data_IF_376732547449
#
_entry.id   IF_376732547449
#
_cell.length_a   1.000
_cell.length_b   1.000
_cell.length_c   1.000
_cell.angle_alpha   90.00
_cell.angle_beta   90.00
_cell.angle_gamma   90.00
#
_symmetry.space_group_name_H-M   'P 1'
#
loop_
_entity.id
_entity.type
_entity.pdbx_description
1 polymer ?
#
# COMPACT_ATOMS: atom_id res chain seq x y z
N UNK A 1 -6.10 -7.91 -11.52
CA UNK A 1 -5.49 -6.67 -11.03
C UNK A 1 -5.98 -6.38 -10.07
N UNK A 2 -5.89 -5.33 -9.47
CA UNK A 2 -6.74 -4.52 -8.48
C UNK A 2 -5.85 -3.23 -8.24
N UNK A 3 -6.66 -2.35 -8.16
CA UNK A 3 -5.90 -0.86 -8.63
C UNK A 3 -5.93 -0.76 -6.95
N UNK A 4 -4.80 -0.16 -6.14
CA UNK A 4 -4.92 0.26 -4.46
C UNK A 4 -4.91 2.09 -4.74
N UNK A 5 -3.95 2.94 -5.57
CA UNK A 5 -4.40 4.00 -5.40
C UNK A 5 -3.85 4.93 -6.80
N UNK A 6 -4.16 5.73 -7.06
CA UNK A 6 -3.45 6.45 -8.24
C UNK A 6 -2.52 7.84 -7.58
N UNK A 7 -1.36 8.22 -8.45
CA UNK A 7 -1.05 8.82 -7.97
C UNK A 7 -1.11 10.53 -7.10
N UNK A 8 -1.81 10.81 -7.44
CA UNK A 8 -2.77 11.97 -6.69
C UNK A 8 -3.19 11.34 -5.20
N UNK A 9 -3.77 10.06 -5.20
CA UNK A 9 -4.50 9.38 -3.97
C UNK A 9 -3.09 9.33 -3.25
N UNK A 10 -2.20 8.77 -3.47
CA UNK A 10 -1.18 8.81 -2.93
C UNK A 10 -0.10 9.84 -2.22
N UNK A 11 -0.47 11.21 -3.08
CA UNK A 11 0.37 12.27 -2.97
C UNK A 11 -0.57 13.10 -1.52
N UNK A 12 -1.90 12.85 -1.44
CA UNK A 12 -2.76 13.36 -0.89
C UNK A 12 -2.73 12.69 0.39
N UNK A 13 -2.25 11.26 0.72
CA UNK A 13 -2.23 10.19 1.69
C UNK A 13 -1.46 11.08 2.99
N UNK A 14 -2.01 10.53 3.89
CA UNK A 14 -1.29 11.44 5.44
C UNK A 14 0.04 10.67 5.39
N UNK A 15 1.27 10.92 6.09
CA UNK A 15 2.63 10.62 5.69
C UNK A 15 2.41 9.24 6.52
N UNK A 16 2.31 9.03 7.53
CA UNK A 16 2.22 7.23 7.96
C UNK A 16 1.65 6.32 6.82
N UNK A 17 1.07 6.40 6.10
CA UNK A 17 0.84 5.92 4.57
C UNK A 17 1.98 5.39 3.96
N UNK A 18 2.26 6.82 3.58
CA UNK A 18 3.79 6.64 2.40
C UNK A 18 4.83 6.23 3.30
N UNK A 19 4.86 6.84 4.53
CA UNK A 19 5.99 5.86 5.81
C UNK A 19 5.86 4.50 5.72
N UNK A 20 4.83 4.04 5.59
CA UNK A 20 4.54 2.58 5.91
C UNK A 20 4.48 2.08 4.51
N UNK A 21 4.41 2.19 3.31
CA UNK A 21 4.76 1.90 2.11
C UNK A 21 6.15 1.70 1.85
N UNK A 22 7.33 2.55 2.42
CA UNK A 22 8.34 2.84 2.15
C UNK A 22 9.38 1.56 3.08
N UNK A 23 8.58 1.51 4.20
CA UNK A 23 9.00 0.25 5.33
C UNK A 23 9.30 -0.81 4.65
N UNK A 24 7.04 -1.11 4.24
CA UNK A 24 6.98 -2.32 4.26
C UNK A 24 7.17 -2.99 2.66
N UNK A 25 7.84 -2.23 1.53
CA UNK A 25 8.07 -2.79 0.67
C UNK A 25 9.32 -2.20 0.33
N UNK A 26 10.23 -2.47 -0.78
CA UNK A 26 11.23 -1.89 -1.07
C UNK A 26 11.52 -1.08 -2.28
N UNK A 27 12.25 -0.23 -2.87
CA UNK A 27 11.75 0.52 -3.50
C UNK A 27 12.01 -0.21 -5.30
N UNK A 28 10.94 0.17 -6.14
CA UNK A 28 10.49 -0.44 -7.25
C UNK A 28 12.32 -0.48 -8.25
N UNK A 29 12.08 -2.15 -8.25
CA UNK A 29 13.11 -2.71 -9.16
C UNK A 29 12.67 -1.82 -10.74
N UNK A 30 14.09 -2.62 -11.74
CA UNK A 30 13.73 -2.27 -12.63
C UNK A 30 12.82 -2.16 -13.87
N UNK A 31 12.01 -3.53 -12.88
CA UNK A 31 10.65 -4.25 -13.65
C UNK A 31 9.67 -3.80 -12.51
N UNK A 32 9.49 -2.37 -12.09
CA UNK A 32 8.61 -1.58 -11.35
C UNK A 32 7.96 -2.46 -10.39
N UNK A 33 8.56 -3.37 -9.73
CA UNK A 33 8.11 -4.21 -8.54
C UNK A 33 8.22 -3.61 -7.29
N UNK A 34 7.71 -3.26 -6.15
CA UNK A 34 7.88 -3.57 -5.24
C UNK A 34 7.83 -4.73 -4.32
N UNK A 35 8.89 -5.46 -3.94
CA UNK A 35 8.46 -6.86 -3.05
C UNK A 35 8.97 -6.72 -1.74
N UNK A 36 8.27 -7.11 -0.87
CA UNK A 36 7.44 -7.04 0.87
C UNK A 36 9.04 -7.16 1.64
N UNK A 37 9.27 -5.86 2.28
CA UNK A 37 10.49 -6.25 3.14
C UNK A 37 9.95 -6.71 4.96
N UNK A 38 11.22 -7.45 4.85
CA UNK A 38 11.29 -7.91 6.17
C UNK A 38 11.63 -7.02 7.77
N UNK A 39 11.71 -5.93 7.30
CA UNK A 39 11.89 -4.85 8.18
C UNK A 39 10.92 -4.63 9.50
N UNK A 40 9.50 -4.71 8.72
CA UNK A 40 8.64 -4.53 9.75
C UNK A 40 8.23 -5.91 10.49
N UNK A 41 8.35 -6.37 11.43
CA UNK A 41 7.66 -6.88 12.95
C UNK A 41 6.37 -7.90 11.89
N UNK A 42 6.47 -9.19 12.11
CA UNK A 42 5.06 -9.53 11.56
C UNK A 42 3.72 -9.20 12.63
N UNK A 43 3.69 -9.10 14.01
CA UNK A 43 3.40 -9.21 15.17
C UNK A 43 2.51 -7.79 14.93
N UNK A 44 3.60 -6.78 14.39
CA UNK A 44 3.01 -5.37 14.21
C UNK A 44 2.16 -5.68 13.10
N UNK A 45 2.27 -6.08 11.63
CA UNK A 45 1.21 -5.77 10.83
C UNK A 45 -0.18 -6.59 11.46
N UNK A 46 -0.12 -7.63 12.21
CA UNK A 46 -1.56 -8.32 12.75
C UNK A 46 -1.86 -7.49 13.44
N UNK A 47 -1.21 -6.57 14.10
CA UNK A 47 -1.72 -5.32 14.98
C UNK A 47 -2.58 -4.54 14.07
N UNK A 48 -1.99 -3.42 13.01
CA UNK A 48 -2.46 -3.00 12.04
C UNK A 48 -3.81 -3.87 11.59
N UNK A 49 -3.68 -4.54 10.75
CA UNK A 49 -4.71 -5.42 9.83
C UNK A 49 -6.14 -5.58 11.16
N UNK A 50 -5.85 -5.85 12.34
CA UNK A 50 -6.57 -6.02 13.63
C UNK A 50 -7.35 -4.43 13.94
N UNK A 51 -6.44 -3.67 14.28
CA UNK A 51 -6.92 -2.14 13.68
C UNK A 51 -7.86 -1.19 13.02
N UNK A 52 -7.23 -1.87 11.77
CA UNK A 52 -8.30 -1.48 9.94
C UNK A 52 -9.08 -2.28 10.27
N UNK A 53 -9.49 -3.28 10.52
CA UNK A 53 -10.60 -4.18 10.91
C UNK A 53 -12.03 -3.60 11.53
N UNK A 54 -11.08 -3.01 12.78
CA UNK A 54 -12.15 -2.64 14.22
C UNK A 54 -12.81 -1.29 13.70
N UNK A 55 -11.80 -0.43 12.75
CA UNK A 55 -12.60 0.95 12.57
C UNK A 55 -12.86 0.81 11.30
N UNK A 56 -12.76 -0.24 10.15
CA UNK A 56 -14.11 -0.42 9.20
C UNK A 56 -15.26 -0.96 9.66
N UNK A 57 -15.23 -1.24 10.84
CA UNK A 57 -16.58 -2.16 11.35
C UNK A 57 -17.41 -0.92 12.26
N UNK A 58 -16.26 0.28 12.47
CA UNK A 58 -17.19 1.60 13.36
C UNK A 58 -18.18 2.44 12.32
N UNK A 59 -19.17 2.34 12.85
CA UNK A 59 -20.01 3.15 12.01
C UNK A 59 -19.57 4.72 12.04
N UNK A 60 -19.20 5.30 13.50
CA UNK A 60 -19.66 6.55 14.22
C UNK A 60 -17.93 6.95 14.69
N UNK A 61 -16.75 6.61 14.48
CA UNK A 61 -15.62 7.55 14.45
C UNK A 61 -14.46 8.38 13.69
N UNK A 62 -14.04 8.89 13.51
CA UNK A 62 -12.56 9.84 13.11
C UNK A 62 -11.93 8.45 13.75
N UNK A 63 -10.78 8.06 13.69
CA UNK A 63 -9.79 7.47 13.99
C UNK A 63 -8.52 7.89 13.51
N UNK A 64 -7.41 8.29 14.45
CA UNK A 64 -6.18 8.89 14.36
C UNK A 64 -4.72 8.13 14.21
N UNK A 65 -4.33 7.68 12.91
CA UNK A 65 -2.78 6.41 12.85
C UNK A 65 -1.85 7.45 13.24
N UNK A 66 -0.73 6.86 13.60
CA UNK A 66 0.45 7.48 14.00
C UNK A 66 1.21 5.75 13.78
N UNK A 67 1.98 5.56 12.72
CA UNK A 67 2.95 5.14 12.32
C UNK A 67 4.26 5.68 12.57
N UNK A 68 5.37 4.86 13.23
CA UNK A 68 6.48 5.67 13.86
C UNK A 68 7.52 4.54 13.20
N UNK A 69 8.60 5.15 12.44
CA UNK A 69 9.48 4.27 12.09
C UNK A 69 10.70 4.14 13.28
N UNK A 70 11.14 2.74 13.71
CA UNK A 70 12.29 3.72 14.70
C UNK A 70 14.09 2.84 14.30
N UNK A 71 14.33 2.95 14.67
CA UNK A 71 15.74 2.49 14.09
C UNK A 71 15.85 0.80 13.67
N UNK A 72 15.51 0.45 14.67
CA UNK A 72 14.98 -1.41 14.64
C UNK A 72 14.48 -2.12 14.02
N UNK A 73 13.70 -1.34 12.76
CA UNK A 73 12.83 -1.53 12.02
C UNK A 73 11.70 -1.22 11.72
N UNK A 74 11.22 -0.42 12.92
CA UNK A 74 9.55 -0.03 12.79
C UNK A 74 9.16 -0.53 13.80
N UNK A 75 8.52 -0.53 14.92
CA UNK A 75 7.75 -0.25 15.34
C UNK A 75 6.53 0.42 15.53
N UNK A 76 4.82 -0.02 14.93
CA UNK A 76 4.42 0.57 15.36
C UNK A 76 3.73 1.33 16.79
N UNK A 77 3.96 2.73 16.92
CA UNK A 77 3.46 2.86 18.56
C UNK A 77 2.36 2.48 18.43
N UNK A 78 1.35 3.63 17.61
CA UNK A 78 -0.53 3.10 18.10
C UNK A 78 -0.76 3.77 16.43
N UNK A 79 -1.69 2.68 16.19
CA UNK A 79 -2.86 2.56 15.41
C UNK A 79 -4.24 3.32 15.77
N UNK A 80 -4.78 3.95 14.61
CA UNK A 80 -6.10 4.56 15.09
C UNK A 80 -6.49 4.85 13.68
N UNK A 81 -7.72 4.42 13.21
CA UNK A 81 -8.21 5.31 11.47
C UNK A 81 -8.50 6.24 11.38
N UNK A 82 -8.20 6.90 10.35
CA UNK A 82 -8.78 7.78 9.41
C UNK A 82 -10.54 7.28 8.50
N UNK A 83 -11.27 8.09 8.66
CA UNK A 83 -12.91 8.04 7.70
C UNK A 83 -12.33 8.87 6.64
N UNK A 84 -12.74 7.82 5.42
CA UNK A 84 -12.30 8.86 4.26
C UNK A 84 -12.01 7.88 3.03
N UNK A 85 -11.68 8.18 1.71
CA UNK A 85 -11.01 7.63 0.88
C UNK A 85 -9.43 6.73 1.15
N UNK A 86 -8.46 7.18 1.81
CA UNK A 86 -7.77 6.34 2.02
C UNK A 86 -7.47 5.71 3.57
N UNK A 87 -8.74 5.34 3.69
CA UNK A 87 -9.11 4.34 4.47
C UNK A 87 -8.71 2.86 3.62
N UNK A 88 -9.67 3.09 2.48
CA UNK A 88 -9.71 1.67 1.81
C UNK A 88 -8.33 1.19 0.71
N UNK A 89 -7.44 2.00 1.29
CA UNK A 89 -6.25 1.82 0.75
C UNK A 89 -4.92 1.53 1.72
N UNK A 90 -4.95 1.55 2.94
CA UNK A 90 -4.45 1.47 3.97
C UNK A 90 -5.36 0.15 4.13
N UNK A 91 -6.29 -0.72 3.97
CA UNK A 91 -7.06 -1.77 4.21
C UNK A 91 -6.38 -2.84 3.38
N UNK A 92 -6.05 -2.42 1.88
CA UNK A 92 -5.67 -3.08 0.96
C UNK A 92 -3.92 -3.40 1.02
N UNK A 93 -3.41 -2.01 1.52
CA UNK A 93 -1.92 -2.50 1.68
C UNK A 93 -1.61 -3.41 2.93
N UNK A 94 -2.43 -3.03 4.18
CA UNK A 94 -1.76 -4.22 5.54
C UNK A 94 -2.46 -5.52 4.94
N UNK A 95 -3.35 -5.97 4.18
CA UNK A 95 -3.87 -6.95 3.82
C UNK A 95 -2.67 -7.81 2.27
N UNK A 96 -2.75 -6.96 1.53
CA UNK A 96 -1.05 -7.18 0.47
C UNK A 96 0.39 -7.74 1.44
N UNK A 97 0.39 -6.88 2.70
CA UNK A 97 1.88 -6.61 3.19
C UNK A 97 1.42 -8.71 4.37
N UNK A 98 0.62 -8.35 4.76
CA UNK A 98 0.06 -9.87 6.09
C UNK A 98 0.32 -10.91 4.80
N UNK A 99 0.04 -10.95 3.68
CA UNK A 99 0.02 -11.91 2.91
C UNK A 99 1.32 -12.13 1.47
N UNK A 100 2.50 -11.44 2.07
CA UNK A 100 3.69 -10.73 1.70
C UNK A 100 3.20 -10.81 0.04
N UNK A 101 2.88 -10.02 -0.12
CA UNK A 101 2.23 -10.03 -1.56
C UNK A 101 2.67 -8.67 -2.29
N UNK A 102 3.81 -8.51 -3.78
CA UNK A 102 4.39 -7.45 -4.02
C UNK A 102 3.37 -6.42 -4.59
N UNK A 103 3.81 -5.30 -4.64
CA UNK A 103 3.28 -4.42 -5.19
C UNK A 103 3.85 -4.01 -6.82
N UNK A 104 2.88 -3.51 -7.53
CA UNK A 104 3.58 -3.01 -8.65
C UNK A 104 3.24 -1.65 -9.12
N UNK A 105 3.82 -0.77 -9.71
CA UNK A 105 3.31 0.75 -9.93
C UNK A 105 3.45 0.68 -11.58
N UNK A 106 1.99 1.06 -12.26
CA UNK A 106 1.69 1.11 -13.52
C UNK A 106 2.89 1.94 -14.51
N UNK A 107 3.33 1.54 -15.09
CA UNK A 107 4.69 2.36 -16.29
C UNK A 107 4.37 3.45 -16.98
N UNK A 108 3.14 3.81 -16.98
CA UNK A 108 2.19 4.78 -17.72
C UNK A 108 1.66 5.48 -17.00
N UNK A 109 0.96 5.66 -16.10
CA UNK A 109 -0.02 5.93 -15.32
C UNK A 109 0.43 6.14 -14.07
N UNK A 110 1.61 5.31 -13.37
CA UNK A 110 2.38 5.65 -11.72
C UNK A 110 1.34 5.20 -10.70
N UNK A 111 -0.13 4.64 -11.30
CA UNK A 111 -0.71 3.58 -10.22
C UNK A 111 -0.18 2.73 -9.67
N UNK A 112 -0.69 3.00 -8.45
CA UNK A 112 -0.17 1.54 -7.09
C UNK A 112 -1.06 0.55 -7.24
N UNK A 113 -0.70 -1.29 -7.89
CA UNK A 113 -1.90 -1.89 -7.97
C UNK A 113 -1.08 -2.98 -7.32
N UNK A 114 -1.88 -3.78 -6.74
CA UNK A 114 -2.06 -5.37 -6.44
C UNK A 114 -2.06 -6.25 -7.29
N UNK A 115 -0.84 -7.10 -7.79
CA UNK A 115 -0.69 -8.01 -9.01
C UNK A 115 -1.82 -9.21 -8.20
N UNK A 116 -2.25 -9.88 -9.13
CA UNK A 116 -2.76 -11.24 -9.54
C UNK A 116 -1.85 -11.89 -8.76
N UNK A 117 -2.11 -13.62 -8.41
CA UNK A 117 -1.25 -14.64 -7.78
C UNK A 117 -0.86 -14.90 -9.24
N UNK A 118 0.57 -15.37 -9.35
CA UNK A 118 1.16 -15.62 -10.68
C UNK A 118 1.51 -15.07 -11.92
N UNK A 119 0.99 -13.48 -12.00
CA UNK A 119 2.00 -12.36 -12.95
C UNK A 119 1.96 -11.43 -11.97
N UNK A 120 3.17 -10.56 -12.28
CA UNK A 120 3.03 -9.01 -11.96
C UNK A 120 2.85 -8.49 -12.91
N UNK A 121 1.90 -7.53 -13.16
CA UNK A 121 1.72 -6.73 -14.52
C UNK A 121 1.79 -5.38 -14.39
N UNK A 122 2.73 -5.42 -15.57
CA UNK A 122 3.59 -3.91 -15.91
C UNK A 122 2.69 -2.55 -15.99
N UNK A 123 1.01 -2.22 -16.28
CA UNK A 123 0.32 -2.01 -16.71
C UNK A 123 -1.40 -1.94 -16.01
N UNK A 124 -1.49 -1.19 -15.33
CA UNK A 124 -3.42 -1.00 -14.88
C UNK A 124 -4.42 -1.20 -15.56
N UNK A 125 -3.88 -1.54 -16.94
CA UNK A 125 -5.68 -1.29 -17.36
C UNK A 125 -4.86 -1.24 -19.21
N UNK A 126 -5.99 -1.94 -20.18
CA UNK A 126 -5.63 -1.77 -21.83
C UNK A 126 -5.24 -0.39 -22.52
N UNK A 127 -5.79 0.37 -21.76
CA UNK A 127 -5.00 1.86 -22.09
C UNK A 127 -4.27 2.39 -21.59
N UNK A 128 -3.55 2.02 -20.48
CA UNK A 128 -2.29 1.92 -20.11
C UNK A 128 -1.13 1.40 -20.81
N UNK A 129 -1.48 0.03 -20.93
CA UNK A 129 -0.57 -0.55 -21.98
C UNK A 129 -0.57 -0.24 -23.65
N UNK A 130 -1.69 0.87 -24.29
CA UNK A 130 -1.81 0.91 -25.50
C UNK A 130 -0.94 2.02 -25.86
N UNK A 131 -0.93 2.80 -24.96
CA UNK A 131 -0.57 4.03 -24.33
C UNK A 131 0.85 4.26 -24.33
N UNK A 132 1.77 3.09 -23.69
CA UNK A 132 3.30 2.75 -23.52
C UNK A 132 3.81 2.41 -25.12
N UNK A 133 2.98 1.47 -25.61
CA UNK A 133 3.48 1.25 -26.92
C UNK A 133 2.93 2.37 -28.21
N UNK A 134 2.11 3.40 -27.83
CA UNK A 134 2.46 4.34 -29.07
C UNK A 134 3.38 5.35 -28.25
N UNK A 135 3.88 5.54 -27.53
CA UNK A 135 5.07 6.65 -27.11
C UNK A 135 6.10 6.06 -27.52
N UNK A 136 6.44 5.04 -27.72
CA UNK A 136 7.62 4.67 -28.41
C UNK A 136 7.71 4.67 -29.41
#
# INVERSE_FOLDING_TARGET
MQKLATPTELRTAPDWLTDFLDAAWQLPGSDGQRQPNTRIDPDVAQAIAQAITVAASSKDTAHHCVFTLDADGGRFGSVTLWGGSHTHIAIALTLAWSERRPLAICGTCGTLMLPGKGRVARYCSNNCRVAAHRSK
#
